data_IF_108136574570
#
_entry.id   IF_108136574570
#
_cell.length_a   1.000
_cell.length_b   1.000
_cell.length_c   1.000
_cell.angle_alpha   90.00
_cell.angle_beta   90.00
_cell.angle_gamma   90.00
#
_symmetry.space_group_name_H-M   'P 1'
#
loop_
_entity.id
_entity.type
_entity.pdbx_description
1 polymer ?
#
# COMPACT_ATOMS: atom_id res chain seq x y z
N UNK A 1 -30.15 18.27 15.88
CA UNK A 1 -30.07 19.53 16.23
C UNK A 1 -29.24 20.02 17.13
N UNK A 2 -27.57 20.16 16.79
CA UNK A 2 -26.19 20.39 17.24
C UNK A 2 -26.24 22.04 17.39
N UNK A 3 -25.80 22.10 19.02
CA UNK A 3 -25.38 23.43 19.09
C UNK A 3 -24.10 23.67 18.96
N UNK A 4 -24.07 25.16 18.34
CA UNK A 4 -23.08 25.67 18.47
C UNK A 4 -22.38 26.50 19.95
N UNK A 5 -21.73 26.36 20.29
CA UNK A 5 -19.97 27.45 21.21
C UNK A 5 -18.71 27.75 20.71
N UNK A 6 -18.96 28.48 20.18
CA UNK A 6 -17.91 29.60 19.81
C UNK A 6 -16.90 29.74 21.41
N UNK A 7 -15.70 30.27 21.71
CA UNK A 7 -14.76 30.74 22.60
C UNK A 7 -13.45 31.10 21.77
N UNK A 8 -13.64 32.00 21.26
CA UNK A 8 -12.48 33.22 21.71
C UNK A 8 -10.88 32.89 22.55
N UNK A 9 -10.09 33.42 21.38
CA UNK A 9 -8.63 33.34 21.23
C UNK A 9 -8.12 33.95 22.50
N UNK A 10 -6.95 33.86 23.32
CA UNK A 10 -6.03 34.42 23.77
C UNK A 10 -4.18 34.27 24.16
N UNK A 11 -3.55 34.82 23.42
CA UNK A 11 -2.21 34.46 23.05
C UNK A 11 -1.69 35.05 24.35
N UNK A 12 -0.27 34.85 24.89
CA UNK A 12 0.89 35.34 25.44
C UNK A 12 1.89 35.60 24.73
N UNK A 13 2.63 36.43 24.37
CA UNK A 13 4.08 36.71 23.82
C UNK A 13 5.54 36.69 24.29
N UNK A 14 6.16 35.74 24.09
CA UNK A 14 7.49 35.47 24.08
C UNK A 14 8.59 36.28 25.24
N UNK A 15 9.30 35.37 25.72
CA UNK A 15 10.29 36.11 26.12
C UNK A 15 11.69 34.84 25.56
N UNK A 16 12.73 35.22 24.72
CA UNK A 16 13.72 34.75 24.32
C UNK A 16 14.90 34.68 25.59
N UNK A 17 15.78 33.73 25.84
CA UNK A 17 16.84 33.80 26.36
C UNK A 17 18.14 32.43 26.63
N UNK A 18 18.81 33.26 25.71
CA UNK A 18 20.17 32.32 24.96
C UNK A 18 21.08 32.14 26.50
N UNK A 19 21.31 30.65 26.20
CA UNK A 19 22.71 30.27 27.41
C UNK A 19 23.35 29.58 26.52
N UNK A 20 24.85 29.65 25.81
CA UNK A 20 25.25 28.56 25.14
C UNK A 20 26.02 28.08 26.31
N UNK A 21 26.41 26.45 26.66
CA UNK A 21 27.08 26.30 27.72
C UNK A 21 28.24 24.45 26.75
N UNK A 22 29.09 24.57 26.25
CA UNK A 22 29.86 23.42 25.31
C UNK A 22 30.50 22.82 27.01
N UNK A 23 30.46 21.41 26.88
CA UNK A 23 31.40 20.72 27.80
C UNK A 23 31.27 19.53 27.22
N UNK A 24 32.14 18.84 26.48
CA UNK A 24 32.85 18.15 26.06
C UNK A 24 33.17 16.74 27.13
N UNK A 25 33.16 15.44 26.64
CA UNK A 25 33.99 14.11 26.86
C UNK A 25 33.94 13.75 28.56
N UNK A 26 33.78 11.99 28.40
CA UNK A 26 34.35 11.04 27.81
C UNK A 26 33.09 9.79 27.56
N UNK A 27 34.30 9.04 26.52
CA UNK A 27 33.50 8.00 26.67
C UNK A 27 33.45 7.10 27.55
N UNK A 28 32.45 6.28 27.59
CA UNK A 28 33.05 4.94 28.59
C UNK A 28 31.93 3.88 27.84
N UNK A 29 33.20 3.00 27.38
CA UNK A 29 32.52 1.37 26.73
C UNK A 29 32.16 0.44 28.04
N UNK A 30 30.98 0.34 28.15
CA UNK A 30 30.14 -0.63 28.62
C UNK A 30 29.53 -1.35 28.00
N UNK A 31 30.31 -2.95 27.57
CA UNK A 31 29.16 -3.85 26.44
C UNK A 31 28.59 -4.43 27.93
N UNK A 32 26.88 -4.49 27.43
CA UNK A 32 26.07 -6.06 27.94
C UNK A 32 26.12 -7.14 27.79
N UNK A 33 26.37 -7.55 28.35
CA UNK A 33 26.27 -9.48 28.47
C UNK A 33 25.26 -9.59 27.56
N UNK A 34 25.48 -10.88 27.00
CA UNK A 34 24.92 -11.87 25.92
C UNK A 34 24.01 -12.49 26.63
N UNK A 35 22.96 -12.11 26.24
CA UNK A 35 21.52 -12.51 26.94
C UNK A 35 21.28 -13.50 25.82
N UNK A 36 21.11 -15.15 25.78
CA UNK A 36 20.56 -15.58 25.03
C UNK A 36 19.04 -15.31 24.15
N UNK A 37 18.99 -15.21 23.39
CA UNK A 37 17.60 -15.15 22.55
C UNK A 37 17.26 -16.51 21.65
N UNK A 38 16.35 -17.56 22.61
CA UNK A 38 16.02 -18.41 21.93
C UNK A 38 15.33 -18.06 21.02
N UNK A 39 15.22 -19.02 19.59
CA UNK A 39 14.46 -19.05 18.69
C UNK A 39 14.30 -17.67 17.97
N UNK A 40 15.90 -17.38 17.21
CA UNK A 40 15.45 -16.62 16.05
C UNK A 40 15.52 -17.15 14.69
N UNK A 41 14.58 -17.27 13.90
CA UNK A 41 13.99 -17.98 13.13
C UNK A 41 14.29 -16.68 11.62
N UNK A 42 15.43 -17.23 10.95
CA UNK A 42 16.20 -16.09 9.91
C UNK A 42 14.45 -15.17 9.39
N UNK A 43 14.64 -14.43 9.11
CA UNK A 43 13.09 -13.89 8.21
C UNK A 43 13.35 -14.61 6.75
N UNK A 44 12.61 -15.51 6.99
CA UNK A 44 12.14 -16.00 5.77
C UNK A 44 11.95 -14.89 4.17
N UNK A 45 13.59 -14.53 3.70
CA UNK A 45 13.50 -14.47 2.05
C UNK A 45 12.26 -15.31 1.77
N UNK A 46 11.12 -13.87 1.29
CA UNK A 46 10.13 -14.50 0.53
C UNK A 46 10.53 -15.00 -0.71
N UNK A 47 9.64 -16.48 -1.28
CA UNK A 47 10.56 -17.51 -1.94
C UNK A 47 10.41 -16.96 -3.24
N UNK A 48 11.77 -16.65 -4.03
CA UNK A 48 11.59 -16.63 -5.71
C UNK A 48 11.79 -17.51 -6.05
N UNK A 49 11.08 -17.91 -6.44
CA UNK A 49 11.03 -19.47 -7.63
C UNK A 49 11.59 -19.24 -8.85
N UNK A 50 11.87 -20.22 -9.56
CA UNK A 50 12.05 -20.35 -11.19
C UNK A 50 11.31 -21.16 -11.47
N UNK A 51 9.97 -20.63 -12.81
CA UNK A 51 9.17 -21.29 -13.35
C UNK A 51 9.29 -22.78 -13.89
N UNK A 52 9.10 -23.32 -13.73
CA UNK A 52 9.51 -24.87 -14.70
C UNK A 52 8.33 -25.29 -15.38
N UNK A 53 6.94 -25.52 -14.80
CA UNK A 53 5.60 -25.71 -15.88
C UNK A 53 4.78 -25.25 -14.54
N UNK A 54 3.45 -24.91 -15.43
CA UNK A 54 2.35 -24.23 -14.59
C UNK A 54 1.38 -25.21 -12.96
N UNK A 55 1.61 -26.57 -13.70
CA UNK A 55 0.91 -27.19 -12.71
C UNK A 55 2.25 -27.47 -11.23
N UNK A 56 3.48 -27.43 -11.51
CA UNK A 56 4.10 -27.35 -10.38
C UNK A 56 4.39 -25.79 -9.91
N UNK A 57 4.17 -24.63 -10.31
CA UNK A 57 3.76 -23.30 -9.88
C UNK A 57 2.61 -23.22 -8.87
N UNK A 58 1.51 -23.96 -9.69
CA UNK A 58 0.28 -24.31 -8.79
C UNK A 58 0.79 -24.53 -7.65
N UNK A 59 1.02 -25.84 -7.39
CA UNK A 59 1.46 -26.69 -6.06
C UNK A 59 2.44 -26.09 -5.33
N UNK A 60 3.26 -25.01 -5.85
CA UNK A 60 3.73 -24.04 -4.80
C UNK A 60 3.53 -23.24 -4.05
N UNK A 61 2.43 -22.15 -5.18
CA UNK A 61 1.40 -21.71 -4.66
C UNK A 61 0.27 -21.78 -3.63
N UNK A 62 -0.16 -23.49 -3.54
CA UNK A 62 -1.15 -24.16 -3.18
C UNK A 62 -0.18 -24.56 -1.23
N UNK A 63 1.06 -24.73 -1.57
CA UNK A 63 2.15 -24.98 -0.67
C UNK A 63 2.57 -23.81 0.13
N UNK A 64 2.25 -22.46 -0.02
CA UNK A 64 3.00 -21.73 -0.09
C UNK A 64 2.58 -20.74 1.63
N UNK A 65 3.07 -20.73 2.27
CA UNK A 65 2.53 -20.16 3.75
C UNK A 65 2.31 -18.09 3.95
N UNK A 66 3.61 -18.01 3.33
CA UNK A 66 2.88 -16.73 3.07
C UNK A 66 1.93 -15.88 2.14
N UNK A 67 2.30 -14.82 1.95
CA UNK A 67 1.13 -13.56 1.39
C UNK A 67 1.87 -13.48 0.25
N UNK A 68 2.82 -13.73 -0.11
CA UNK A 68 3.69 -13.50 -1.29
C UNK A 68 4.69 -14.50 -2.23
N UNK A 69 4.47 -14.23 -3.45
CA UNK A 69 5.47 -15.39 -4.06
C UNK A 69 5.62 -14.70 -5.55
N UNK A 70 7.48 -14.62 -5.55
CA UNK A 70 8.00 -14.38 -6.69
C UNK A 70 8.23 -15.46 -7.87
N UNK A 71 8.15 -15.20 -9.01
CA UNK A 71 8.26 -16.64 -9.93
C UNK A 71 9.04 -16.03 -11.25
N UNK A 72 9.99 -16.41 -11.28
CA UNK A 72 11.19 -15.72 -12.47
C UNK A 72 11.07 -16.69 -13.36
N UNK A 73 11.37 -16.58 -14.80
CA UNK A 73 12.08 -16.93 -15.75
C UNK A 73 10.37 -17.78 -16.35
N UNK A 74 9.22 -16.66 -16.42
CA UNK A 74 8.25 -16.52 -17.16
C UNK A 74 7.98 -15.59 -18.01
N UNK A 75 8.09 -17.05 -19.66
CA UNK A 75 7.92 -15.90 -20.53
C UNK A 75 6.79 -15.13 -21.00
N UNK A 76 6.28 -14.69 -22.00
CA UNK A 76 5.02 -13.79 -21.90
C UNK A 76 3.68 -14.82 -22.30
N UNK A 77 4.61 -16.10 -23.40
CA UNK A 77 3.64 -17.20 -23.99
C UNK A 77 2.94 -18.16 -22.70
N UNK A 78 3.99 -18.31 -22.01
CA UNK A 78 3.31 -19.14 -20.71
C UNK A 78 2.82 -17.93 -19.69
N UNK A 79 2.93 -16.77 -19.40
CA UNK A 79 2.23 -15.84 -18.25
C UNK A 79 0.66 -16.25 -18.80
N UNK A 80 0.70 -16.53 -20.56
CA UNK A 80 -0.86 -16.17 -20.92
C UNK A 80 -1.58 -17.43 -21.13
N UNK A 81 -0.52 -18.39 -20.43
CA UNK A 81 -1.15 -19.93 -20.48
C UNK A 81 -1.30 -20.20 -18.43
N UNK A 82 -0.86 -19.29 -18.05
CA UNK A 82 -1.05 -19.38 -16.44
C UNK A 82 -2.39 -18.77 -16.32
N UNK A 83 -2.56 -18.11 -17.15
CA UNK A 83 -3.80 -17.13 -17.20
C UNK A 83 -4.71 -17.62 -17.29
N UNK A 84 -4.83 -18.19 -18.61
CA UNK A 84 -6.18 -18.97 -18.99
C UNK A 84 -6.06 -20.04 -18.27
N UNK A 85 -5.43 -20.70 -17.14
CA UNK A 85 -5.41 -21.79 -16.46
C UNK A 85 -6.03 -21.57 -15.22
N UNK A 86 -5.67 -20.54 -14.10
CA UNK A 86 -5.98 -19.44 -13.29
C UNK A 86 -7.76 -19.56 -13.71
N UNK A 87 -8.08 -19.06 -15.24
CA UNK A 87 -9.07 -18.40 -15.00
C UNK A 87 -10.56 -19.48 -15.42
N UNK A 88 -9.77 -20.47 -16.06
CA UNK A 88 -10.86 -21.43 -17.08
C UNK A 88 -10.77 -22.85 -15.18
N UNK A 89 -9.86 -22.66 -14.23
CA UNK A 89 -10.39 -23.44 -13.02
C UNK A 89 -9.82 -24.83 -13.20
N UNK A 90 -9.65 -25.45 -11.88
CA UNK A 90 -9.73 -26.82 -11.78
C UNK A 90 -10.80 -27.70 -11.78
N UNK A 91 -10.96 -28.55 -12.83
CA UNK A 91 -11.84 -29.54 -12.79
C UNK A 91 -12.43 -30.29 -11.79
N UNK A 92 -12.57 -30.62 -10.58
CA UNK A 92 -12.79 -31.42 -9.76
C UNK A 92 -13.98 -32.36 -9.51
N UNK A 93 -14.30 -33.80 -10.44
CA UNK A 93 -15.36 -33.93 -10.77
C UNK A 93 -16.05 -32.99 -11.37
N UNK A 94 -17.43 -32.50 -11.02
CA UNK A 94 -18.19 -31.50 -12.02
C UNK A 94 -18.20 -30.14 -11.38
N UNK A 95 -17.29 -30.15 -10.45
CA UNK A 95 -17.37 -28.75 -9.84
C UNK A 95 -15.99 -27.59 -10.62
N UNK A 96 -15.94 -26.64 -11.17
CA UNK A 96 -15.10 -25.91 -11.16
C UNK A 96 -14.66 -25.12 -9.93
N UNK A 97 -13.33 -25.18 -9.64
CA UNK A 97 -12.68 -24.35 -8.39
C UNK A 97 -11.88 -23.18 -9.06
N UNK A 98 -11.92 -22.31 -8.56
CA UNK A 98 -11.37 -21.12 -9.13
C UNK A 98 -10.62 -21.10 -8.17
N UNK A 99 -8.51 -20.98 -8.28
CA UNK A 99 -7.80 -20.72 -7.95
C UNK A 99 -7.95 -19.13 -7.08
N UNK A 100 -7.42 -19.39 -5.49
CA UNK A 100 -7.58 -18.50 -5.08
C UNK A 100 -6.68 -16.74 -5.01
N UNK A 101 -5.52 -16.92 -5.59
CA UNK A 101 -4.43 -15.93 -5.65
C UNK A 101 -4.66 -14.87 -6.68
N UNK A 102 -3.78 -14.00 -6.39
CA UNK A 102 -3.88 -13.34 -7.94
C UNK A 102 -2.98 -12.74 -8.22
N UNK A 103 -2.94 -12.19 -9.45
CA UNK A 103 -1.43 -11.81 -10.49
C UNK A 103 -1.28 -10.34 -10.19
N UNK A 104 -0.37 -10.22 -8.91
CA UNK A 104 0.06 -8.44 -8.52
C UNK A 104 0.39 -8.06 -9.34
N UNK A 105 1.73 -8.49 -10.06
CA UNK A 105 2.05 -7.98 -11.05
C UNK A 105 2.83 -8.98 -12.05
N UNK A 106 3.41 -8.57 -13.48
CA UNK A 106 3.82 -9.25 -14.34
C UNK A 106 4.53 -8.24 -15.02
N UNK A 107 5.71 -8.32 -14.97
CA UNK A 107 6.76 -7.64 -16.03
C UNK A 107 7.20 -8.61 -16.91
N UNK A 108 6.91 -8.30 -18.45
CA UNK A 108 7.64 -9.40 -19.80
C UNK A 108 8.46 -8.98 -19.98
N UNK A 109 9.03 -7.82 -19.90
CA UNK A 109 10.96 -7.73 -20.08
C UNK A 109 11.77 -8.65 -19.02
N UNK A 110 11.39 -8.51 -17.57
CA UNK A 110 12.46 -9.25 -16.66
C UNK A 110 12.03 -10.98 -16.35
N UNK A 111 10.78 -11.13 -17.19
CA UNK A 111 9.76 -12.46 -17.04
C UNK A 111 9.44 -13.05 -15.75
N UNK A 112 9.12 -12.24 -14.66
CA UNK A 112 8.90 -11.63 -13.39
C UNK A 112 7.51 -11.82 -13.39
N UNK A 113 6.47 -13.05 -12.77
CA UNK A 113 5.47 -12.44 -12.29
C UNK A 113 5.53 -12.77 -10.49
N UNK A 114 5.36 -11.69 -10.12
CA UNK A 114 4.47 -11.68 -8.56
C UNK A 114 2.78 -11.94 -8.55
N UNK A 115 3.08 -12.68 -7.39
CA UNK A 115 1.51 -13.52 -6.80
C UNK A 115 1.40 -12.67 -5.49
N UNK A 116 -0.31 -12.90 -5.68
CA UNK A 116 -0.08 -12.12 -3.97
C UNK A 116 -1.61 -14.05 -3.41
N UNK A 117 -1.38 -14.59 -2.40
CA UNK A 117 -1.86 -15.48 -1.90
C UNK A 117 -2.85 -15.16 -0.66
N UNK A 118 -3.75 -14.80 -0.94
CA UNK A 118 -4.57 -13.98 0.33
C UNK A 118 -5.09 -14.55 1.77
N UNK A 119 -3.83 -14.38 2.50
CA UNK A 119 -4.35 -14.89 3.98
C UNK A 119 -5.04 -13.94 4.48
N UNK A 120 -5.71 -14.39 5.73
CA UNK A 120 -6.61 -13.69 6.43
C UNK A 120 -5.81 -12.51 7.19
N UNK A 121 -4.78 -12.51 7.18
CA UNK A 121 -3.59 -11.46 7.92
C UNK A 121 -4.26 -10.40 6.27
N UNK A 122 -3.22 -10.88 5.10
CA UNK A 122 -3.50 -9.74 4.25
C UNK A 122 -4.24 -9.00 3.82
N UNK A 123 -5.47 -9.97 3.41
CA UNK A 123 -6.70 -9.47 3.58
C UNK A 123 -7.17 -8.31 4.72
N UNK A 124 -7.00 -8.54 5.89
CA UNK A 124 -7.35 -7.28 7.20
C UNK A 124 -6.39 -6.47 6.83
N UNK A 125 -5.26 -6.59 6.23
CA UNK A 125 -4.19 -5.20 5.84
C UNK A 125 -5.02 -4.29 5.06
N UNK A 126 -5.43 -4.78 3.95
CA UNK A 126 -5.97 -3.73 3.09
C UNK A 126 -7.56 -3.88 3.16
N UNK A 127 -7.91 -4.23 3.66
CA UNK A 127 -10.03 -4.17 3.35
C UNK A 127 -10.43 -3.35 4.77
N UNK A 128 -9.19 -3.50 5.81
CA UNK A 128 -9.39 -2.80 7.21
C UNK A 128 -9.08 -1.57 6.90
N UNK A 129 -8.76 -0.73 5.37
CA UNK A 129 -8.01 0.50 4.90
C UNK A 129 -9.41 0.53 4.19
N UNK A 130 -9.78 -0.07 3.31
CA UNK A 130 -10.46 0.13 2.23
C UNK A 130 -11.76 0.10 2.72
N UNK A 131 -12.57 -0.61 3.34
CA UNK A 131 -14.18 -0.84 3.79
C UNK A 131 -14.91 0.32 4.42
N UNK A 132 -14.53 0.88 5.38
CA UNK A 132 -14.11 2.12 5.68
C UNK A 132 -14.95 3.51 5.04
N UNK A 133 -13.78 3.83 4.01
CA UNK A 133 -13.92 4.32 2.59
C UNK A 133 -15.22 3.83 1.66
N UNK A 134 -15.62 3.09 1.43
CA UNK A 134 -16.08 2.37 0.77
C UNK A 134 -17.50 2.69 1.78
N UNK A 135 -17.91 2.88 2.81
CA UNK A 135 -18.61 3.02 3.82
C UNK A 135 -19.30 4.29 4.00
N UNK A 136 -18.55 5.10 3.65
CA UNK A 136 -18.36 6.53 3.44
C UNK A 136 -18.95 7.71 2.24
N UNK A 137 -18.99 6.72 1.42
CA UNK A 137 -19.39 7.24 0.16
C UNK A 137 -20.03 6.42 -0.35
N UNK A 138 -21.16 6.70 -1.83
CA UNK A 138 -21.80 5.90 -2.05
C UNK A 138 -21.64 5.54 -3.48
N UNK A 139 -22.04 4.37 -3.97
CA UNK A 139 -21.87 3.68 -5.45
C UNK A 139 -22.34 4.89 -6.62
N UNK A 140 -23.13 5.76 -6.26
CA UNK A 140 -23.59 6.67 -7.38
C UNK A 140 -22.18 7.69 -7.47
N UNK A 141 -20.95 8.17 -6.53
CA UNK A 141 -19.95 8.83 -6.48
C UNK A 141 -19.08 7.82 -6.89
N UNK A 142 -18.58 6.57 -6.87
CA UNK A 142 -17.44 5.87 -6.55
C UNK A 142 -17.80 4.54 -7.21
N UNK A 143 -16.87 4.10 -8.01
CA UNK A 143 -16.82 2.60 -8.59
C UNK A 143 -16.15 2.14 -8.01
N UNK A 144 -16.20 0.83 -7.24
CA UNK A 144 -15.44 -0.22 -6.73
C UNK A 144 -14.76 -1.16 -7.62
N UNK A 145 -13.50 -1.05 -7.95
CA UNK A 145 -12.77 -1.82 -9.27
C UNK A 145 -12.52 -3.12 -8.20
N UNK A 146 -11.76 -3.31 -7.45
CA UNK A 146 -11.79 -4.23 -6.65
C UNK A 146 -10.06 -4.59 -7.23
N UNK A 147 -10.10 -6.11 -7.37
CA UNK A 147 -9.08 -6.69 -7.94
C UNK A 147 -8.80 -7.11 -9.28
N UNK A 148 -9.39 -5.65 -10.17
CA UNK A 148 -9.63 -5.46 -11.34
C UNK A 148 -7.85 -5.93 -12.01
N UNK A 149 -7.56 -6.82 -13.77
CA UNK A 149 -6.30 -6.60 -14.12
C UNK A 149 -6.69 -5.71 -14.81
N UNK A 150 -5.17 -4.36 -14.53
CA UNK A 150 -5.08 -3.05 -15.39
C UNK A 150 -3.58 -4.11 -16.10
N UNK A 151 -3.71 -3.26 -17.27
CA UNK A 151 -2.17 -3.24 -18.05
C UNK A 151 -2.07 -2.08 -18.84
N UNK A 152 -0.67 -1.94 -18.94
CA UNK A 152 0.10 -0.84 -19.58
C UNK A 152 -0.15 -0.31 -20.96
N UNK A 153 -0.09 1.03 -20.87
CA UNK A 153 -0.65 1.10 -22.66
C UNK A 153 -0.38 -0.22 -23.76
N UNK A 154 -0.80 -0.46 -24.82
CA UNK A 154 -1.02 -1.66 -25.52
C UNK A 154 -1.11 -2.81 -25.06
N UNK A 155 -1.48 -3.17 -23.85
CA UNK A 155 -1.33 -4.31 -23.51
C UNK A 155 -2.44 -5.37 -23.68
N UNK A 156 -1.53 -6.30 -24.33
CA UNK A 156 -1.96 -7.94 -24.55
C UNK A 156 -2.13 -8.56 -23.46
N UNK A 157 -2.98 -9.66 -23.33
CA UNK A 157 -2.77 -10.85 -23.14
C UNK A 157 -1.06 -11.27 -22.80
N UNK A 158 -0.50 -12.11 -22.00
CA UNK A 158 0.93 -11.85 -21.58
C UNK A 158 1.74 -11.06 -21.64
N UNK A 159 1.32 -9.40 -21.32
CA UNK A 159 1.90 -8.38 -21.57
C UNK A 159 1.92 -7.90 -20.09
N UNK A 160 2.89 -6.69 -19.62
CA UNK A 160 3.09 -6.04 -18.50
C UNK A 160 1.39 -6.08 -18.34
N UNK A 161 1.05 -6.12 -16.46
CA UNK A 161 0.20 -6.01 -15.89
C UNK A 161 -0.21 -6.38 -14.74
N UNK A 162 -1.31 -5.73 -13.56
CA UNK A 162 -1.35 -6.09 -12.50
C UNK A 162 -2.39 -5.87 -11.87
N UNK A 163 -3.05 -6.49 -10.53
CA UNK A 163 -4.20 -6.36 -10.02
C UNK A 163 -3.59 -5.98 -7.94
N UNK A 164 -4.44 -4.48 -7.92
CA UNK A 164 -4.03 -4.03 -7.05
C UNK A 164 -5.12 -5.19 -6.28
N UNK A 165 -4.93 -4.94 -4.47
CA UNK A 165 -5.81 -5.50 -3.63
C UNK A 165 -7.52 -4.79 -3.28
N UNK A 166 -7.12 -3.91 -3.50
CA UNK A 166 -8.22 -2.96 -3.26
C UNK A 166 -8.20 -1.66 -4.20
N UNK A 167 -8.53 -1.38 -5.20
CA UNK A 167 -8.87 0.05 -6.04
C UNK A 167 -10.17 0.60 -6.10
N UNK A 168 -10.44 1.60 -6.35
CA UNK A 168 -11.32 2.21 -7.07
C UNK A 168 -11.35 3.79 -7.62
N UNK A 169 -11.85 4.16 -8.31
CA UNK A 169 -12.38 5.85 -8.78
C UNK A 169 -13.24 6.23 -8.70
N UNK A 170 -13.46 8.07 -8.99
CA UNK A 170 -14.54 8.48 -8.77
C UNK A 170 -15.44 8.17 -10.54
N UNK A 171 -16.81 8.47 -9.79
CA UNK A 171 -17.85 8.21 -10.73
C UNK A 171 -18.35 9.64 -11.39
N UNK A 172 -18.49 9.89 -12.80
CA UNK A 172 -18.41 9.53 -13.49
C UNK A 172 -16.85 8.93 -14.29
N UNK A 173 -15.51 10.09 -13.70
CA UNK A 173 -14.75 10.09 -14.95
C UNK A 173 -13.93 8.40 -14.95
N UNK A 174 -13.94 7.59 -13.70
CA UNK A 174 -13.53 6.14 -13.80
C UNK A 174 -14.49 4.96 -14.45
N UNK A 175 -15.68 5.01 -14.81
CA UNK A 175 -16.66 4.15 -15.19
C UNK A 175 -16.15 3.29 -16.66
N UNK A 176 -15.54 3.53 -17.37
CA UNK A 176 -15.25 2.80 -18.26
C UNK A 176 -14.23 2.03 -18.27
N UNK A 177 -14.16 0.64 -18.85
CA UNK A 177 -13.60 -0.63 -18.69
C UNK A 177 -12.18 -0.23 -18.46
N UNK A 178 -11.56 -0.89 -18.14
CA UNK A 178 -10.01 -0.30 -18.48
C UNK A 178 -9.34 1.19 -17.62
N UNK A 179 -10.58 1.62 -17.50
CA UNK A 179 -9.83 3.79 -16.61
C UNK A 179 -9.38 2.90 -15.23
N UNK A 180 -8.21 3.64 -15.55
CA UNK A 180 -7.11 3.35 -13.67
C UNK A 180 -8.07 3.65 -12.86
N UNK A 181 -7.73 2.87 -11.58
CA UNK A 181 -8.30 3.65 -10.21
C UNK A 181 -7.46 4.95 -9.83
N UNK A 182 -8.28 6.14 -9.07
CA UNK A 182 -8.04 6.99 -8.25
C UNK A 182 -7.20 6.90 -7.03
N UNK A 183 -7.61 5.47 -7.03
CA UNK A 183 -7.10 5.25 -5.58
C UNK A 183 -6.41 3.69 -5.32
N UNK A 184 -5.59 3.44 -4.86
CA UNK A 184 -5.11 1.65 -4.85
C UNK A 184 -4.41 1.43 -3.32
N UNK A 185 -4.57 0.12 -2.64
CA UNK A 185 -4.21 -0.28 -1.85
C UNK A 185 -3.56 -1.34 -2.27
N UNK A 186 -2.23 -1.62 -1.78
CA UNK A 186 -1.24 -2.62 -1.34
C UNK A 186 -0.87 -3.31 0.10
N UNK A 187 -1.32 -4.61 0.21
CA UNK A 187 -0.92 -5.25 1.59
C UNK A 187 0.55 -6.03 1.44
N UNK A 188 0.74 -6.25 2.46
CA UNK A 188 2.16 -7.18 2.16
C UNK A 188 2.49 -7.87 4.28
N UNK A 189 2.45 -9.21 3.84
CA UNK A 189 2.57 -9.56 5.45
C UNK A 189 4.43 -10.39 5.06
N UNK A 190 4.07 -11.23 4.05
CA UNK A 190 5.63 -11.52 4.15
C UNK A 190 6.48 -11.34 2.92
N UNK A 191 5.99 -9.88 2.03
CA UNK A 191 6.49 -9.44 1.21
C UNK A 191 7.32 -8.17 1.78
N UNK A 192 8.44 -8.07 1.64
CA UNK A 192 9.30 -6.81 1.54
C UNK A 192 8.54 -5.05 1.45
N UNK A 193 8.50 -4.46 2.07
CA UNK A 193 8.57 -3.03 2.00
C UNK A 193 9.48 -2.35 0.87
N UNK A 194 10.72 -3.00 -0.11
CA UNK A 194 11.07 -2.24 -1.21
C UNK A 194 10.40 -3.14 -2.44
N UNK A 195 9.72 -4.17 -2.16
CA UNK A 195 9.04 -4.85 -3.27
C UNK A 195 7.47 -3.73 -3.34
N UNK A 196 6.43 -3.64 -1.91
CA UNK A 196 5.46 -2.93 -2.34
C UNK A 196 5.71 -1.45 -2.78
N UNK A 197 7.37 -0.71 -2.96
CA UNK A 197 7.47 0.49 -3.15
C UNK A 197 7.63 0.28 -5.01
N UNK A 198 7.89 -0.88 -5.26
CA UNK A 198 8.16 -1.03 -6.85
C UNK A 198 6.78 -0.82 -7.51
N UNK A 199 5.52 -2.01 -6.58
CA UNK A 199 4.60 -1.90 -6.92
C UNK A 199 4.05 -0.52 -7.22
N UNK A 200 3.98 0.47 -6.05
CA UNK A 200 3.39 1.66 -6.27
C UNK A 200 4.11 2.79 -6.90
N UNK A 201 5.36 2.42 -7.22
CA UNK A 201 5.71 3.07 -8.60
C UNK A 201 5.42 2.58 -10.13
N UNK A 202 5.44 1.83 -10.40
CA UNK A 202 4.30 1.10 -11.24
C UNK A 202 2.73 1.30 -11.86
N UNK A 203 2.00 1.34 -10.25
CA UNK A 203 0.70 1.84 -10.18
C UNK A 203 0.63 3.44 -11.28
N UNK A 204 1.55 4.36 -10.54
CA UNK A 204 1.87 5.46 -11.02
C UNK A 204 1.92 5.85 -12.66
N UNK A 205 3.44 5.18 -12.50
CA UNK A 205 3.85 4.66 -14.56
C UNK A 205 3.00 4.45 -15.11
N UNK A 206 2.43 3.10 -15.00
CA UNK A 206 1.50 1.96 -15.76
C UNK A 206 0.55 2.92 -15.88
N UNK A 207 -0.44 3.47 -15.08
CA UNK A 207 -1.25 4.33 -15.11
C UNK A 207 -1.31 5.63 -16.50
N UNK A 208 -0.35 5.71 -16.29
CA UNK A 208 0.28 7.07 -16.90
C UNK A 208 -0.27 8.48 -16.41
N UNK A 209 0.00 8.20 -14.90
CA UNK A 209 -0.42 8.99 -14.10
C UNK A 209 -1.70 9.07 -13.89
N UNK A 210 -2.55 8.29 -14.45
CA UNK A 210 -3.99 8.37 -13.84
C UNK A 210 -4.38 7.65 -12.37
N UNK A 211 -3.75 7.15 -11.45
CA UNK A 211 -3.80 6.75 -10.33
C UNK A 211 -2.89 7.80 -9.70
N UNK A 212 -3.77 8.33 -8.19
CA UNK A 212 -3.01 9.77 -7.69
C UNK A 212 -2.99 9.06 -6.17
N UNK A 213 -3.19 8.12 -5.52
CA UNK A 213 -2.83 8.16 -4.39
C UNK A 213 -2.59 6.47 -4.29
N UNK A 214 -1.37 6.15 -3.87
CA UNK A 214 -1.13 4.27 -3.00
C UNK A 214 -1.21 4.46 -1.76
N UNK A 215 -1.85 3.61 -1.43
CA UNK A 215 -1.67 3.50 -0.06
C UNK A 215 -0.80 1.85 0.52
N UNK A 216 -0.09 1.77 0.86
CA UNK A 216 0.83 0.70 1.43
C UNK A 216 0.68 0.19 2.67
N UNK A 217 -0.03 -1.23 2.76
CA UNK A 217 0.21 -1.63 3.79
C UNK A 217 0.89 -2.51 4.61
N UNK A 218 2.11 -2.58 5.56
CA UNK A 218 2.57 -3.49 5.87
C UNK A 218 2.78 -4.16 7.11
N UNK A 219 2.62 -5.21 7.34
CA UNK A 219 2.86 -6.23 9.11
C UNK A 219 4.00 -6.66 8.85
N UNK A 220 4.62 -6.19 9.97
CA UNK A 220 6.10 -6.41 9.72
C UNK A 220 6.04 -7.46 11.43
N UNK A 221 6.30 -8.69 11.14
CA UNK A 221 6.37 -9.15 11.98
C UNK A 221 7.95 -9.42 12.91
N UNK A 222 8.72 -8.78 12.43
CA UNK A 222 10.09 -8.72 13.38
C UNK A 222 10.12 -7.54 14.08
N UNK A 223 9.16 -6.44 13.43
CA UNK A 223 9.25 -4.80 14.72
C UNK A 223 8.02 -4.80 15.03
N UNK A 224 6.98 -6.22 15.14
CA UNK A 224 5.64 -5.99 15.59
C UNK A 224 4.93 -5.09 15.34
N UNK A 225 4.71 -4.43 14.34
CA UNK A 225 4.09 -3.09 14.02
C UNK A 225 3.14 -3.08 12.43
N UNK A 226 2.30 -2.35 12.40
CA UNK A 226 1.85 -2.20 11.16
C UNK A 226 2.61 -1.10 10.27
N UNK A 227 2.98 -0.84 9.40
CA UNK A 227 3.50 0.48 8.64
C UNK A 227 2.47 0.49 7.80
N UNK A 228 1.51 2.25 7.09
CA UNK A 228 1.21 2.57 6.53
C UNK A 228 2.00 3.46 5.88
N UNK A 229 1.59 3.88 4.86
CA UNK A 229 2.75 4.41 3.73
C UNK A 229 1.69 5.05 3.36
N UNK A 230 1.21 6.52 2.69
CA UNK A 230 0.78 7.01 1.76
C UNK A 230 1.77 7.54 1.00
N UNK A 231 1.34 7.30 -0.43
CA UNK A 231 2.02 8.20 -1.48
C UNK A 231 1.34 8.25 -2.45
N UNK A 232 1.50 9.74 -3.05
CA UNK A 232 0.69 10.63 -4.04
C UNK A 232 2.19 11.15 -5.17
N UNK A 233 1.86 11.43 -6.73
CA UNK A 233 2.82 12.22 -6.75
C UNK A 233 3.01 14.03 -6.87
N UNK A 234 4.06 14.08 -7.20
CA UNK A 234 4.22 15.33 -6.62
C UNK A 234 5.55 16.05 -8.74
N UNK A 235 5.11 17.22 -9.05
CA UNK A 235 5.65 17.48 -9.82
C UNK A 235 7.27 18.12 -9.98
N UNK A 236 8.13 17.18 -10.35
CA UNK A 236 9.53 18.14 -10.16
C UNK A 236 9.83 18.81 -10.63
N UNK A 237 10.04 19.94 -9.51
CA UNK A 237 10.79 20.92 -10.24
C UNK A 237 12.55 21.25 -10.30
N UNK A 238 13.40 21.65 -11.35
CA UNK A 238 14.40 21.22 -11.21
C UNK A 238 15.31 22.45 -10.49
N UNK A 239 15.59 21.76 -9.85
CA UNK A 239 17.01 22.73 -8.32
C UNK A 239 17.53 23.66 -9.06
N UNK A 240 16.91 25.09 -8.98
CA UNK A 240 18.16 25.87 -10.26
C UNK A 240 17.37 27.14 -10.16
N UNK A 241 17.98 28.11 -9.78
CA UNK A 241 17.39 29.63 -10.51
C UNK A 241 17.38 29.34 -11.60
N UNK A 242 15.63 29.24 -12.52
CA UNK A 242 15.58 29.71 -13.33
C UNK A 242 14.88 31.08 -13.65
N UNK A 243 14.79 31.76 -15.04
CA UNK A 243 14.00 33.17 -15.01
C UNK A 243 12.59 32.13 -15.33
N UNK A 244 11.08 33.31 -14.70
CA UNK A 244 10.28 32.71 -14.64
C UNK A 244 9.53 32.35 -16.03
N UNK A 245 9.83 32.87 -17.00
CA UNK A 245 9.74 32.17 -18.30
C UNK A 245 10.03 31.31 -18.82
N UNK A 246 11.45 30.94 -18.76
CA UNK A 246 11.58 29.30 -18.72
C UNK A 246 11.30 28.33 -17.63
N UNK A 247 10.98 28.78 -16.61
CA UNK A 247 10.31 27.40 -15.46
C UNK A 247 8.93 27.49 -16.57
N UNK A 248 8.14 28.22 -16.85
CA UNK A 248 6.89 28.05 -17.57
C UNK A 248 7.03 27.10 -19.03
N UNK A 249 7.97 27.37 -19.16
CA UNK A 249 8.31 26.43 -20.55
C UNK A 249 8.70 24.93 -20.18
N UNK A 250 9.51 24.78 -19.14
CA UNK A 250 9.86 23.96 -18.93
C UNK A 250 9.16 22.61 -17.94
N UNK A 251 8.15 23.62 -17.27
CA UNK A 251 6.90 22.70 -16.89
C UNK A 251 5.86 22.16 -17.62
N UNK A 252 5.83 22.97 -19.19
CA UNK A 252 4.77 22.41 -20.21
C UNK A 252 5.55 21.05 -20.56
N UNK A 253 6.40 21.23 -20.81
CA UNK A 253 7.38 20.49 -21.42
C UNK A 253 8.05 19.08 -20.82
N UNK A 254 8.54 19.22 -19.74
CA UNK A 254 9.58 18.04 -18.70
C UNK A 254 9.29 18.38 -17.68
N UNK A 255 7.80 18.19 -16.56
CA UNK A 255 7.83 17.79 -15.59
C UNK A 255 7.63 16.68 -15.44
N UNK A 256 8.38 15.80 -14.81
CA UNK A 256 8.45 14.29 -14.09
C UNK A 256 8.04 14.62 -12.86
N UNK A 257 6.79 13.46 -12.84
CA UNK A 257 5.46 13.84 -11.70
C UNK A 257 7.02 12.10 -11.16
N UNK A 258 6.72 12.74 -10.02
CA UNK A 258 7.83 11.87 -8.99
C UNK A 258 7.26 11.27 -7.54
N UNK A 259 6.97 9.82 -7.42
CA UNK A 259 5.94 9.60 -6.51
C UNK A 259 6.63 10.35 -5.07
N UNK A 260 6.41 10.60 -4.16
CA UNK A 260 6.58 11.26 -2.68
C UNK A 260 5.91 10.81 -1.47
N UNK A 261 6.35 10.27 -0.56
CA UNK A 261 5.95 9.88 0.95
C UNK A 261 5.62 10.71 1.31
N UNK A 262 3.72 10.94 1.40
CA UNK A 262 3.40 12.02 1.85
C UNK A 262 2.69 11.64 3.64
N UNK A 263 2.47 10.76 4.12
CA UNK A 263 2.04 10.00 4.90
C UNK A 263 3.22 8.54 5.53
N UNK A 264 3.68 8.67 6.65
CA UNK A 264 4.05 7.28 7.11
C UNK A 264 4.04 7.38 8.59
N UNK A 265 2.88 6.18 9.22
CA UNK A 265 2.42 6.28 10.33
C UNK A 265 2.62 4.43 10.67
N UNK A 266 2.83 4.26 11.91
CA UNK A 266 3.56 3.24 12.23
C UNK A 266 2.58 3.05 13.54
N UNK A 267 1.75 1.70 13.90
CA UNK A 267 1.08 1.49 14.92
C UNK A 267 1.90 0.52 15.42
N UNK A 268 2.10 0.59 16.52
CA UNK A 268 2.79 -0.82 17.31
C UNK A 268 2.06 -0.88 18.42
N UNK A 269 1.32 -2.58 18.33
CA UNK A 269 1.07 -3.05 19.67
C UNK A 269 1.37 -2.76 20.91
N UNK A 270 0.65 -2.37 22.30
CA UNK A 270 1.29 -2.76 23.57
C UNK A 270 0.64 -3.39 24.38
N UNK A 271 1.28 -4.48 25.09
CA UNK A 271 0.89 -5.70 25.81
C UNK A 271 0.95 -5.21 27.09
N UNK A 272 1.52 -3.79 27.61
CA UNK A 272 1.56 -3.43 28.94
C UNK A 272 0.25 -3.13 29.36
N UNK A 273 -0.65 -2.78 28.82
CA UNK A 273 -1.61 -1.97 29.20
C UNK A 273 -2.59 -3.35 29.09
N UNK A 274 -4.26 -3.11 29.96
CA UNK A 274 -4.99 -4.24 30.01
C UNK A 274 -6.76 -3.32 29.75
N UNK A 275 -7.16 -3.25 28.77
CA UNK A 275 -6.91 -3.97 27.43
C UNK A 275 -5.59 -3.65 26.92
N UNK A 276 -5.12 -4.91 25.99
CA UNK A 276 -4.10 -4.06 24.80
C UNK A 276 -4.50 -2.90 23.94
N UNK A 277 -3.44 -1.96 24.09
CA UNK A 277 -3.88 -0.84 23.17
C UNK A 277 -2.77 -0.62 21.97
N UNK A 278 -3.32 0.08 20.83
CA UNK A 278 -2.22 0.17 19.97
C UNK A 278 -1.90 1.60 19.75
N UNK A 279 -0.19 1.82 19.98
CA UNK A 279 0.12 3.21 19.26
C UNK A 279 0.09 3.66 17.82
N UNK A 280 -0.66 4.79 17.39
CA UNK A 280 -0.59 5.32 16.58
C UNK A 280 0.22 6.40 16.65
N UNK A 281 1.30 6.29 15.38
CA UNK A 281 2.21 7.43 15.11
C UNK A 281 1.79 8.64 14.24
N UNK A 282 2.05 9.70 14.39
CA UNK A 282 1.61 11.31 13.34
C UNK A 282 0.35 10.72 12.99
N UNK A 283 -0.16 11.08 13.45
CA UNK A 283 -1.76 11.21 13.47
C UNK A 283 -3.13 10.37 12.58
N UNK A 284 -3.79 11.19 12.18
CA UNK A 284 -4.87 9.89 11.31
C UNK A 284 -4.66 9.90 9.76
N UNK A 285 -4.84 8.78 9.55
CA UNK A 285 -4.45 9.00 7.94
C UNK A 285 -5.59 9.78 7.03
N UNK A 286 -5.30 10.40 5.97
CA UNK A 286 -6.10 11.62 5.24
C UNK A 286 -5.45 11.40 3.76
N UNK A 287 -6.99 11.20 3.36
CA UNK A 287 -6.87 10.96 2.06
C UNK A 287 -7.42 12.02 1.19
N UNK A 288 -6.46 12.70 0.68
CA UNK A 288 -7.06 14.19 -0.21
C UNK A 288 -8.09 14.09 -0.97
N UNK A 289 -9.58 14.74 -1.05
CA UNK A 289 -10.79 15.25 -1.87
C UNK A 289 -10.26 14.92 -3.06
N UNK A 290 -9.68 15.90 -3.18
CA UNK A 290 -9.42 16.13 -5.07
C UNK A 290 -8.42 15.55 -5.51
N UNK A 291 -7.86 14.51 -4.83
CA UNK A 291 -7.23 13.49 -5.62
C UNK A 291 -7.95 12.05 -6.16
N UNK A 292 -8.63 11.73 -4.65
CA UNK A 292 -9.87 10.93 -4.98
C UNK A 292 -10.84 11.15 -6.25
N UNK A 293 -11.29 12.21 -6.15
CA UNK A 293 -12.96 12.94 -6.94
C UNK A 293 -12.48 13.77 -7.91
N UNK A 294 -10.78 13.85 -8.71
CA UNK A 294 -10.08 14.56 -9.89
C UNK A 294 -11.48 16.12 -9.87
N UNK A 295 -11.71 16.56 -8.64
CA UNK A 295 -12.45 18.21 -8.61
C UNK A 295 -12.17 18.48 -6.97
N UNK A 296 -13.26 19.80 -6.94
CA UNK A 296 -13.32 20.83 -5.76
C UNK A 296 -14.04 19.85 -5.08
N UNK A 297 -14.13 20.15 -3.83
CA UNK A 297 -14.95 19.76 -2.93
C UNK A 297 -16.10 20.67 -2.89
N UNK A 298 -17.60 20.29 -2.97
CA UNK A 298 -18.52 20.75 -2.60
C UNK A 298 -18.50 21.00 -0.74
N UNK A 299 -19.36 21.92 -0.58
CA UNK A 299 -19.59 22.68 1.16
C UNK A 299 -19.32 21.18 2.01
N UNK A 300 -19.97 20.29 1.53
CA UNK A 300 -20.22 19.11 2.66
C UNK A 300 -19.44 18.03 2.39
N UNK A 301 -18.65 18.40 1.34
CA UNK A 301 -17.61 17.64 1.17
C UNK A 301 -16.21 17.49 1.54
N UNK A 302 -15.25 16.49 1.70
CA UNK A 302 -14.26 16.62 2.28
C UNK A 302 -12.97 15.92 2.35
N UNK A 303 -11.63 16.04 3.21
CA UNK A 303 -10.76 14.65 3.12
C UNK A 303 -11.44 13.30 3.85
N UNK A 304 -10.93 12.51 3.11
CA UNK A 304 -11.54 10.82 3.78
C UNK A 304 -10.70 10.92 4.73
N UNK A 305 -10.87 10.48 6.62
CA UNK A 305 -9.76 10.64 7.49
C UNK A 305 -10.23 9.44 7.99
N UNK A 306 -9.02 8.39 8.34
CA UNK A 306 -9.15 7.68 9.35
C UNK A 306 -8.48 8.33 10.28
N UNK A 307 -9.47 8.39 11.78
CA UNK A 307 -8.84 8.69 13.09
C UNK A 307 -8.21 8.08 13.62
N UNK A 308 -7.59 8.64 14.78
CA UNK A 308 -6.28 7.53 15.29
C UNK A 308 -7.54 6.80 15.84
N UNK A 309 -8.47 6.82 16.36
CA UNK A 309 -9.34 5.71 16.85
C UNK A 309 -9.74 4.35 15.73
N UNK A 310 -10.17 5.32 14.57
CA UNK A 310 -9.99 3.92 13.38
C UNK A 310 -9.39 3.24 13.19
N UNK A 311 -7.56 3.96 12.98
CA UNK A 311 -6.85 3.41 12.93
C UNK A 311 -6.17 2.08 14.35
N UNK A 312 -6.34 2.27 15.46
CA UNK A 312 -6.47 1.50 16.11
C UNK A 312 -7.55 0.34 16.51
N UNK A 313 -8.49 0.58 16.08
CA UNK A 313 -9.58 -0.60 15.82
C UNK A 313 -9.34 -1.42 14.72
N UNK A 314 -9.01 -0.51 13.58
CA UNK A 314 -7.96 -1.05 12.46
C UNK A 314 -6.71 -1.98 12.83
N UNK A 315 -6.06 -1.53 13.85
CA UNK A 315 -4.93 -2.54 14.12
C UNK A 315 -5.42 -3.70 14.94
N UNK A 316 -6.11 -3.61 15.83
CA UNK A 316 -6.61 -4.55 16.70
C UNK A 316 -7.30 -5.94 15.73
N UNK A 317 -7.94 -5.66 14.47
CA UNK A 317 -8.51 -6.54 13.42
C UNK A 317 -7.43 -6.90 13.04
N UNK A 318 -6.17 -6.52 12.91
CA UNK A 318 -5.40 -6.82 11.65
C UNK A 318 -4.07 -7.91 12.46
N UNK A 319 -4.14 -7.54 13.72
CA UNK A 319 -3.68 -8.38 15.02
C UNK A 319 -4.88 -9.83 15.16
N UNK A 320 -6.12 -9.61 15.12
CA UNK A 320 -6.56 -10.55 15.68
C UNK A 320 -6.29 -12.21 14.31
N UNK A 321 -6.22 -11.45 13.52
CA UNK A 321 -6.23 -12.70 12.02
C UNK A 321 -4.63 -13.08 12.22
N UNK A 322 -3.82 -12.72 13.19
CA UNK A 322 -2.58 -13.57 13.62
C UNK A 322 -2.79 -15.65 14.03
N UNK A 323 -1.89 -16.20 13.63
CA UNK A 323 -2.12 -17.32 14.02
C UNK A 323 -1.84 -17.28 15.86
N UNK A 324 -3.21 -18.31 16.32
CA UNK A 324 -2.74 -17.64 17.88
C UNK A 324 -1.16 -18.76 18.52
N UNK A 325 -0.69 -18.36 19.31
CA UNK A 325 0.93 -19.26 19.51
C UNK A 325 0.12 -20.34 20.94
N UNK A 326 0.28 -21.27 20.19
CA UNK A 326 0.04 -22.42 21.41
C UNK A 326 0.71 -22.45 22.13
#
# INVERSE_FOLDING_TARGET
MAAIISRSTTSPSVSASSVSASSAVPSASTLPTSIKSKDSNPPTIPPTVRFTNTQDLFDIINSTTGDFLAVTNVSPNQFTEIERERDTGRKTGQKKRYRKFRFRRYNANSQVLIITIPTDLHEALHLGLYTPYLRSTTEEKWKNIGSATFRAEHGHPGGDGGEGDSTGGPRPERVGAGNWPTLVMESGHSETLPKLHKDMRWWFQASNHEVKIVILAKFDDQQHHILLEKWEEEISSPQGAITRSRAAAILQQNSVLNPVKRQSITITRDETTNPVSYNVTRGALVLGFRLLFLRDPDPQEGDFVLSIQDLQLYAENVWAELPRSD
#
